data_IF_885868482306
#
_entry.id   IF_885868482306
#
_cell.length_a   1.000
_cell.length_b   1.000
_cell.length_c   1.000
_cell.angle_alpha   90.00
_cell.angle_beta   90.00
_cell.angle_gamma   90.00
#
_symmetry.space_group_name_H-M   'P 1'
#
loop_
_entity.id
_entity.type
_entity.pdbx_description
1 polymer ?
#
# COMPACT_ATOMS: atom_id res chain seq x y z
N UNK A 1 -41.59 -1.04 63.28
CA UNK A 1 -39.57 -1.13 63.01
C UNK A 1 -39.92 -2.40 61.51
N UNK A 2 -39.29 -1.06 60.66
CA UNK A 2 -39.40 -1.63 59.61
C UNK A 2 -38.04 -2.97 59.14
N UNK A 3 -37.93 -3.82 58.27
CA UNK A 3 -37.21 -4.36 57.42
C UNK A 3 -37.65 -5.37 56.31
N UNK A 4 -37.92 -4.46 54.87
CA UNK A 4 -37.53 -4.76 53.71
C UNK A 4 -36.86 -5.56 53.29
N UNK A 5 -37.15 -6.61 52.80
CA UNK A 5 -36.32 -7.50 51.75
C UNK A 5 -36.24 -7.13 50.64
N UNK A 6 -35.28 -6.17 50.03
CA UNK A 6 -35.51 -6.21 48.73
C UNK A 6 -34.42 -7.06 47.73
N UNK A 7 -34.94 -8.24 47.29
CA UNK A 7 -34.12 -8.95 46.16
C UNK A 7 -33.77 -7.88 44.65
N UNK A 8 -32.41 -7.63 44.65
CA UNK A 8 -31.83 -6.99 43.67
C UNK A 8 -31.73 -7.60 42.53
N UNK A 9 -32.71 -7.60 41.68
CA UNK A 9 -31.78 -8.60 40.25
C UNK A 9 -31.23 -8.11 39.37
N UNK A 10 -29.90 -8.54 39.60
CA UNK A 10 -28.32 -7.99 38.57
C UNK A 10 -28.54 -8.88 37.28
N UNK A 11 -29.25 -7.40 36.38
CA UNK A 11 -29.20 -7.66 34.83
C UNK A 11 -28.17 -7.70 34.64
N UNK A 12 -27.26 -9.14 34.04
CA UNK A 12 -25.61 -9.03 33.19
C UNK A 12 -26.21 -9.05 31.78
N UNK A 13 -25.89 -7.63 31.42
CA UNK A 13 -25.65 -7.18 30.08
C UNK A 13 -24.22 -7.70 29.52
N UNK A 14 -24.65 -8.47 28.70
CA UNK A 14 -23.77 -9.28 28.10
C UNK A 14 -23.68 -8.34 26.74
N UNK A 15 -22.76 -7.11 27.06
CA UNK A 15 -21.97 -6.35 26.15
C UNK A 15 -21.57 -7.41 25.13
N UNK A 16 -22.64 -7.76 24.07
CA UNK A 16 -21.79 -8.84 22.38
C UNK A 16 -21.06 -7.48 21.97
N UNK A 17 -19.39 -7.19 22.07
CA UNK A 17 -18.63 -6.60 21.50
C UNK A 17 -18.75 -7.38 20.23
N UNK A 18 -19.71 -6.96 18.91
CA UNK A 18 -19.59 -7.12 18.06
C UNK A 18 -18.46 -6.92 17.46
N UNK A 19 -17.34 -8.32 17.01
CA UNK A 19 -15.99 -7.36 16.01
C UNK A 19 -16.61 -7.57 14.64
N UNK A 20 -16.91 -6.02 14.15
CA UNK A 20 -16.99 -5.79 13.09
C UNK A 20 -16.07 -6.15 12.40
N UNK A 21 -16.49 -7.43 11.64
CA UNK A 21 -15.40 -7.66 10.71
C UNK A 21 -14.83 -6.86 9.62
N UNK A 22 -13.77 -5.91 9.62
CA UNK A 22 -13.86 -5.43 8.44
C UNK A 22 -14.36 -5.69 7.35
N UNK A 23 -15.26 -5.01 7.09
CA UNK A 23 -16.53 -5.84 5.54
C UNK A 23 -15.81 -4.96 4.36
N UNK A 24 -15.69 -6.35 3.72
CA UNK A 24 -15.15 -6.04 2.06
C UNK A 24 -16.55 -5.79 1.31
N UNK A 25 -16.44 -4.77 -0.17
CA UNK A 25 -17.37 -5.02 -0.95
C UNK A 25 -17.47 -7.06 -1.42
N UNK A 26 -18.78 -7.24 -1.48
CA UNK A 26 -19.34 -8.35 -2.29
C UNK A 26 -18.49 -8.63 -3.68
N UNK A 27 -18.26 -7.84 -4.15
CA UNK A 27 -17.24 -8.25 -5.52
C UNK A 27 -16.28 -7.31 -5.94
N UNK A 28 -15.28 -7.11 -6.11
CA UNK A 28 -13.98 -6.28 -6.86
C UNK A 28 -13.56 -6.71 -8.04
N UNK A 29 -13.63 -5.78 -8.99
CA UNK A 29 -12.60 -6.35 -10.17
C UNK A 29 -11.82 -5.37 -10.39
N UNK A 30 -10.88 -4.96 -11.24
CA UNK A 30 -9.71 -4.61 -12.08
C UNK A 30 -9.76 -4.46 -13.21
N UNK A 31 -10.55 -3.26 -14.11
CA UNK A 31 -10.61 -3.32 -15.32
C UNK A 31 -9.48 -3.29 -16.32
N UNK A 32 -8.19 -2.32 -15.79
CA UNK A 32 -7.58 -2.20 -16.53
C UNK A 32 -6.41 -1.75 -15.46
N UNK A 33 -5.11 -1.67 -15.96
CA UNK A 33 -3.62 -1.05 -15.13
C UNK A 33 -2.96 -0.60 -16.80
N UNK A 34 -2.55 1.03 -16.22
CA UNK A 34 -1.78 1.43 -16.58
C UNK A 34 -0.35 1.98 -16.15
N UNK A 35 0.86 1.95 -17.03
CA UNK A 35 2.27 2.03 -16.24
C UNK A 35 2.57 3.37 -17.26
N UNK A 36 3.80 4.31 -16.29
CA UNK A 36 4.28 4.73 -16.69
C UNK A 36 5.70 4.97 -15.85
N UNK A 37 6.18 5.61 -16.64
CA UNK A 37 8.16 5.82 -15.71
C UNK A 37 9.01 5.20 -16.56
N UNK A 38 10.09 4.99 -15.79
CA UNK A 38 11.77 4.10 -15.73
C UNK A 38 11.65 3.07 -15.62
N UNK A 39 10.69 2.16 -14.38
CA UNK A 39 11.23 1.15 -13.75
C UNK A 39 9.92 0.33 -13.94
N UNK A 40 9.22 0.45 -14.71
CA UNK A 40 7.63 0.05 -14.85
C UNK A 40 7.25 -0.15 -16.68
N UNK A 41 6.83 -0.94 -17.07
CA UNK A 41 6.04 -1.31 -18.09
C UNK A 41 5.49 -2.55 -18.54
N UNK A 42 4.31 -3.21 -19.36
CA UNK A 42 3.76 -3.68 -19.99
C UNK A 42 4.55 -5.36 -19.57
N UNK A 43 5.59 -5.30 -19.95
CA UNK A 43 6.68 -6.56 -20.03
C UNK A 43 7.04 -7.00 -19.05
N UNK A 44 7.50 -5.82 -17.93
CA UNK A 44 8.21 -6.39 -16.86
C UNK A 44 7.20 -6.03 -15.74
N UNK A 45 6.12 -5.73 -16.03
CA UNK A 45 5.12 -5.29 -14.38
C UNK A 45 3.88 -6.28 -14.49
N UNK A 46 3.35 -7.10 -13.56
CA UNK A 46 2.24 -7.85 -13.53
C UNK A 46 1.66 -7.42 -12.05
N UNK A 47 0.38 -7.89 -12.08
CA UNK A 47 -0.72 -7.75 -10.52
C UNK A 47 -1.45 -8.68 -10.21
N UNK A 48 -1.61 -8.37 -9.05
CA UNK A 48 -2.79 -9.15 -8.61
C UNK A 48 -3.31 -8.99 -7.38
N UNK A 49 -4.63 -8.54 -7.39
CA UNK A 49 -5.52 -8.71 -6.32
C UNK A 49 -6.43 -9.77 -5.86
N UNK A 50 -6.06 -9.88 -4.58
CA UNK A 50 -6.32 -11.16 -3.50
C UNK A 50 -7.85 -11.37 -3.73
N UNK A 51 -8.26 -12.81 -3.66
CA UNK A 51 -9.51 -12.83 -3.53
C UNK A 51 -10.48 -12.58 -2.57
N UNK A 52 -9.83 -12.15 -1.69
CA UNK A 52 -10.86 -11.49 -0.36
C UNK A 52 -10.92 -9.87 -0.42
N UNK A 53 -10.17 -9.37 -1.34
CA UNK A 53 -10.20 -7.69 -2.10
C UNK A 53 -9.48 -6.76 -1.21
N UNK A 54 -8.62 -7.40 0.01
CA UNK A 54 -8.26 -6.46 0.79
C UNK A 54 -6.58 -6.17 0.08
N UNK A 55 -6.35 -6.82 -0.87
CA UNK A 55 -4.65 -6.82 -1.30
C UNK A 55 -4.23 -6.47 -2.21
N UNK A 56 -3.60 -5.64 -3.22
CA UNK A 56 -3.36 -5.71 -4.83
C UNK A 56 -1.50 -5.87 -4.19
N UNK A 57 -1.24 -6.39 -5.09
CA UNK A 57 0.16 -6.66 -5.23
C UNK A 57 0.58 -6.68 -6.70
N UNK A 58 1.43 -5.82 -6.52
CA UNK A 58 2.34 -5.49 -8.00
C UNK A 58 3.64 -5.79 -7.63
N UNK A 59 4.49 -6.97 -8.93
CA UNK A 59 5.44 -7.26 -9.03
C UNK A 59 6.02 -6.86 -10.26
N UNK A 60 7.46 -6.21 -10.00
CA UNK A 60 8.26 -5.84 -11.00
C UNK A 60 9.65 -5.97 -11.22
N UNK A 61 10.20 -6.02 -12.38
CA UNK A 61 11.09 -6.22 -12.82
C UNK A 61 12.38 -5.48 -13.12
N UNK A 62 11.86 -3.83 -13.27
CA UNK A 62 12.51 -2.52 -13.62
C UNK A 62 13.10 -1.59 -12.80
N UNK A 63 12.62 -2.09 -11.56
CA UNK A 63 12.52 -1.05 -10.30
C UNK A 63 14.00 -1.25 -9.91
N UNK A 64 15.09 -0.98 -10.19
CA UNK A 64 16.30 -1.42 -9.84
C UNK A 64 17.40 0.45 -10.04
N UNK A 65 17.86 0.43 -8.20
CA UNK A 65 18.77 2.04 -8.34
C UNK A 65 19.68 1.59 -7.95
N UNK A 66 20.78 2.32 -8.64
CA UNK A 66 22.40 2.05 -8.82
C UNK A 66 23.54 3.84 -8.51
N UNK A 67 23.95 3.32 -7.82
CA UNK A 67 25.17 4.25 -7.88
C UNK A 67 26.28 4.22 -9.39
N UNK A 68 26.40 3.01 -9.70
CA UNK A 68 27.17 2.72 -10.79
C UNK A 68 27.04 2.91 -11.76
N UNK A 69 25.70 3.54 -12.22
CA UNK A 69 25.35 4.12 -13.62
C UNK A 69 25.12 5.29 -13.37
N UNK A 70 24.00 5.54 -14.79
CA UNK A 70 23.54 7.63 -15.29
C UNK A 70 23.27 7.54 -13.72
N UNK A 71 22.75 9.43 -14.11
CA UNK A 71 22.08 9.83 -13.32
C UNK A 71 20.48 9.11 -13.29
N UNK A 72 19.47 8.60 -14.40
CA UNK A 72 18.90 7.94 -14.51
C UNK A 72 18.96 6.45 -13.98
N UNK A 73 20.00 6.08 -13.13
CA UNK A 73 19.80 4.88 -12.75
C UNK A 73 20.40 4.90 -11.01
N UNK A 74 19.92 6.28 -10.80
CA UNK A 74 20.46 6.54 -9.30
C UNK A 74 18.49 6.51 -8.81
N UNK A 75 17.82 6.69 -9.72
CA UNK A 75 16.54 6.92 -9.93
C UNK A 75 15.57 6.12 -10.85
N UNK A 76 14.79 5.05 -9.85
CA UNK A 76 13.64 4.34 -10.97
C UNK A 76 12.06 4.78 -10.71
N UNK A 77 11.39 5.24 -11.20
CA UNK A 77 9.92 5.71 -10.93
C UNK A 77 8.87 4.73 -11.42
N UNK A 78 7.65 4.00 -10.75
CA UNK A 78 6.79 3.71 -11.66
C UNK A 78 5.30 4.39 -11.12
N UNK A 79 4.55 4.72 -12.24
CA UNK A 79 3.46 5.55 -11.80
C UNK A 79 2.64 4.33 -12.29
N UNK A 80 1.51 3.67 -11.37
CA UNK A 80 0.64 2.53 -11.73
C UNK A 80 -0.84 3.63 -11.53
N UNK A 81 -2.02 3.21 -12.44
CA UNK A 81 -3.41 3.90 -12.46
C UNK A 81 -4.33 2.87 -12.74
N UNK A 82 -4.94 2.61 -12.02
CA UNK A 82 -5.76 1.24 -12.41
C UNK A 82 -7.23 1.58 -11.75
N UNK A 83 -8.36 0.89 -12.87
CA UNK A 83 -9.82 1.29 -12.27
C UNK A 83 -10.32 -0.10 -11.77
N UNK A 84 -11.09 0.17 -10.63
CA UNK A 84 -11.53 -0.79 -9.33
C UNK A 84 -13.43 -0.54 -10.05
N UNK A 85 -14.05 -2.06 -10.29
CA UNK A 85 -15.07 -1.34 -9.66
C UNK A 85 -15.58 -2.37 -8.61
N UNK A 86 -16.37 -1.61 -8.38
CA UNK A 86 -16.68 -2.48 -7.11
C UNK A 86 -18.13 -1.79 -6.52
N UNK A 87 -19.59 -2.77 -5.50
CA UNK A 87 -20.37 -2.61 -5.86
C UNK A 87 -20.69 -0.83 -5.37
N UNK A 88 -21.66 -0.32 -5.77
CA UNK A 88 -22.28 1.04 -4.83
C UNK A 88 -22.55 0.55 -3.25
N UNK A 89 -22.27 2.09 -2.61
CA UNK A 89 -21.79 2.57 -1.67
C UNK A 89 -21.12 1.91 -0.84
N UNK A 90 -19.85 1.70 -1.35
CA UNK A 90 -18.28 1.34 -0.94
C UNK A 90 -17.54 2.98 -1.35
N UNK A 91 -16.37 2.65 -0.38
CA UNK A 91 -15.61 4.14 -0.22
C UNK A 91 -13.88 3.01 -0.30
N UNK A 92 -12.72 3.52 -0.93
CA UNK A 92 -11.73 2.38 -0.60
C UNK A 92 -10.67 3.35 -0.45
N UNK A 93 -9.45 3.02 0.44
CA UNK A 93 -8.44 3.57 0.96
C UNK A 93 -7.39 2.75 0.34
N UNK A 94 -5.84 2.72 0.78
CA UNK A 94 -4.93 1.92 0.91
C UNK A 94 -3.97 2.27 2.25
N UNK A 95 -4.61 1.16 3.05
CA UNK A 95 -3.94 1.61 4.40
C UNK A 95 -2.88 1.34 4.84
N UNK A 96 -1.76 0.37 4.18
CA UNK A 96 -0.91 -0.11 4.33
C UNK A 96 -0.03 -0.42 2.61
N UNK A 97 0.91 -0.07 3.03
CA UNK A 97 2.56 -0.47 1.89
C UNK A 97 2.94 -1.45 2.60
N UNK A 98 3.71 -2.95 1.61
CA UNK A 98 4.75 -3.98 2.17
C UNK A 98 5.57 -3.69 0.90
N UNK A 99 7.00 -3.15 1.58
CA UNK A 99 7.89 -3.10 0.24
C UNK A 99 8.66 -4.26 0.52
N UNK A 100 9.04 -5.08 -0.68
CA UNK A 100 9.93 -6.57 -0.22
C UNK A 100 11.08 -6.00 -1.13
N UNK A 101 12.35 -6.05 -0.62
CA UNK A 101 13.73 -5.57 -1.48
C UNK A 101 15.27 -6.62 -1.00
N UNK A 102 16.10 -5.62 -1.64
CA UNK A 102 17.16 -6.28 -1.65
C UNK A 102 18.31 -4.71 -1.41
N UNK A 103 19.03 -4.53 -0.34
CA UNK A 103 19.84 -3.27 -0.62
C UNK A 103 21.15 -4.00 -0.37
N UNK A 104 22.28 -3.39 -1.18
CA UNK A 104 23.52 -3.30 -1.01
C UNK A 104 23.95 -1.89 -1.01
N UNK A 105 24.38 -1.59 0.05
CA UNK A 105 24.40 -0.10 0.71
C UNK A 105 25.91 0.21 1.48
N UNK A 106 26.72 0.94 0.93
CA UNK A 106 28.14 0.97 1.40
C UNK A 106 27.76 2.47 2.61
N UNK A 107 29.16 2.42 3.37
CA UNK A 107 29.26 3.58 4.46
C UNK A 107 28.68 4.89 3.53
N UNK A 108 28.63 5.67 3.93
CA UNK A 108 28.02 7.65 3.61
C UNK A 108 27.14 7.00 2.20
N UNK A 109 25.97 5.91 2.21
CA UNK A 109 25.24 5.75 0.94
C UNK A 109 24.09 5.60 1.61
N UNK A 110 23.06 5.95 1.03
CA UNK A 110 21.80 5.46 1.16
C UNK A 110 20.67 4.99 0.10
N UNK A 111 19.78 4.10 0.38
CA UNK A 111 18.91 4.25 -0.38
C UNK A 111 17.18 4.36 0.13
N UNK A 112 16.57 5.12 -0.92
CA UNK A 112 15.17 5.80 -0.33
C UNK A 112 14.24 4.83 -1.20
N UNK A 113 12.89 4.16 -0.65
CA UNK A 113 11.88 4.10 -1.34
C UNK A 113 11.03 4.84 -1.08
N UNK A 114 9.61 5.10 -1.85
CA UNK A 114 8.77 5.89 -1.30
C UNK A 114 7.24 5.31 -1.97
N UNK A 115 6.42 5.81 -1.49
CA UNK A 115 4.95 5.19 -2.21
C UNK A 115 3.92 6.40 -2.03
N UNK A 116 3.61 6.77 -2.73
CA UNK A 116 2.58 7.68 -3.44
C UNK A 116 0.56 6.86 -3.32
N UNK A 117 0.04 7.47 -2.91
CA UNK A 117 -0.84 7.25 -3.64
C UNK A 117 -2.15 8.12 -3.66
N UNK A 118 -3.01 8.40 -4.94
CA UNK A 118 -4.37 9.07 -4.88
C UNK A 118 -5.63 8.53 -5.60
N UNK A 119 -6.19 9.32 -5.66
CA UNK A 119 -7.33 9.09 -6.73
C UNK A 119 -7.56 10.22 -7.85
N UNK A 120 -7.69 9.97 -9.14
CA UNK A 120 -7.92 10.89 -10.15
C UNK A 120 -8.88 11.79 -9.73
N UNK A 121 -9.03 13.06 -10.28
CA UNK A 121 -9.98 14.57 -10.04
C UNK A 121 -10.48 14.11 -8.69
N UNK A 122 -9.74 13.79 -8.01
CA UNK A 122 -9.60 14.08 -6.02
C UNK A 122 -8.65 14.90 -5.74
N UNK A 123 -8.77 15.42 -4.36
CA UNK A 123 -7.21 16.23 -3.79
C UNK A 123 -7.31 15.47 -2.86
N UNK A 124 -5.81 15.31 -2.54
CA UNK A 124 -4.89 15.12 -1.18
C UNK A 124 -4.18 13.66 -2.09
N UNK A 125 -2.90 13.51 -1.06
CA UNK A 125 -2.28 12.39 -1.76
C UNK A 125 -1.65 11.93 -0.35
N UNK A 126 -1.54 10.71 -0.21
CA UNK A 126 -0.98 9.75 0.89
C UNK A 126 0.80 9.46 0.21
N UNK A 127 1.37 9.39 1.11
CA UNK A 127 2.73 9.21 1.26
C UNK A 127 3.18 8.59 2.15
N UNK A 128 4.73 7.32 2.21
CA UNK A 128 5.08 7.07 2.76
C UNK A 128 6.60 6.76 2.31
N UNK A 129 7.56 6.97 3.50
CA UNK A 129 8.58 6.57 2.48
C UNK A 129 10.09 6.35 3.80
N UNK A 130 10.82 5.38 3.12
CA UNK A 130 11.68 4.60 4.00
C UNK A 130 12.78 4.56 3.63
N UNK A 131 13.84 4.84 4.42
CA UNK A 131 15.50 5.16 4.01
C UNK A 131 16.20 4.64 4.83
N UNK A 132 17.02 3.41 3.84
CA UNK A 132 17.92 2.39 4.50
C UNK A 132 19.05 3.01 4.23
N UNK A 133 19.57 3.61 5.63
CA UNK A 133 21.52 3.62 5.81
C UNK A 133 22.36 2.94 5.50
N UNK A 134 23.12 3.22 4.93
CA UNK A 134 24.27 1.93 5.23
C UNK A 134 25.61 1.92 6.41
N UNK A 135 26.17 0.79 6.58
CA UNK A 135 26.50 0.22 5.79
C UNK A 135 25.39 -1.28 5.86
N UNK A 136 25.30 -1.55 4.64
CA UNK A 136 23.60 -2.46 4.91
C UNK A 136 23.80 -3.58 3.52
N UNK A 137 24.13 -4.52 3.81
CA UNK A 137 23.63 -6.03 2.61
C UNK A 137 22.80 -6.49 3.08
N UNK A 138 21.82 -7.15 2.30
CA UNK A 138 20.86 -8.26 2.54
C UNK A 138 19.32 -7.73 1.92
N UNK A 139 18.57 -8.62 2.18
CA UNK A 139 16.90 -8.60 1.78
C UNK A 139 16.19 -7.48 3.17
N UNK A 140 15.59 -7.24 3.08
CA UNK A 140 14.96 -5.87 3.45
C UNK A 140 13.05 -6.69 3.07
N UNK A 141 12.62 -6.35 4.05
CA UNK A 141 10.82 -6.23 4.29
C UNK A 141 9.99 -5.00 5.19
N UNK A 142 9.45 -4.39 5.14
CA UNK A 142 8.59 -3.36 6.06
C UNK A 142 7.99 -3.09 5.28
N UNK A 143 6.75 -3.03 6.32
CA UNK A 143 5.65 -2.43 6.27
C UNK A 143 4.92 -1.29 6.67
N UNK A 144 4.64 -0.36 5.83
CA UNK A 144 4.40 1.28 6.55
C UNK A 144 2.55 1.41 6.64
N UNK A 145 2.08 1.71 7.30
CA UNK A 145 0.92 2.51 7.87
C UNK A 145 0.86 3.72 7.11
N UNK A 146 0.01 4.06 6.15
CA UNK A 146 -0.59 5.27 5.90
C UNK A 146 -0.58 6.46 7.03
N UNK A 147 0.05 7.38 7.60
CA UNK A 147 -0.53 7.72 8.43
C UNK A 147 -1.75 8.98 8.30
N UNK A 148 -1.69 9.01 7.25
CA UNK A 148 -3.01 10.23 6.07
C UNK A 148 -3.81 9.31 5.16
N UNK A 149 -5.09 9.16 5.79
CA UNK A 149 -5.45 8.00 4.22
C UNK A 149 -6.68 9.02 3.56
N UNK A 150 -6.22 8.76 2.30
CA UNK A 150 -7.05 9.55 0.84
C UNK A 150 -8.24 8.09 0.62
N UNK A 151 -8.88 8.76 0.90
CA UNK A 151 -10.80 7.83 0.44
C UNK A 151 -11.27 7.76 -0.39
N UNK A 152 -11.77 7.25 -1.28
CA UNK A 152 -12.45 7.56 -2.97
C UNK A 152 -13.48 8.08 -2.36
N UNK A 153 -14.08 8.58 -3.29
CA UNK A 153 -15.61 9.35 -3.00
C UNK A 153 -16.41 7.77 -3.51
N UNK A 154 -17.41 8.41 -3.06
CA UNK A 154 -18.70 7.36 -2.73
C UNK A 154 -19.13 7.28 -4.33
N UNK A 155 -19.89 6.43 -4.72
CA UNK A 155 -20.11 5.55 -5.86
C UNK A 155 -19.55 6.09 -6.93
N UNK A 156 -18.43 6.64 -7.13
CA UNK A 156 -17.41 6.88 -8.13
C UNK A 156 -16.42 6.72 -8.03
N UNK A 157 -15.75 5.53 -8.10
CA UNK A 157 -14.60 5.44 -8.24
C UNK A 157 -13.38 5.40 -9.43
N UNK A 158 -12.81 6.90 -9.75
CA UNK A 158 -11.84 6.97 -10.37
C UNK A 158 -10.57 6.51 -10.41
N UNK A 159 -9.75 6.20 -11.32
CA UNK A 159 -8.37 5.82 -11.03
C UNK A 159 -7.69 5.62 -9.91
N UNK A 160 -7.26 4.66 -9.34
CA UNK A 160 -6.54 5.07 -8.22
C UNK A 160 -5.08 4.79 -8.66
N UNK A 161 -4.44 5.51 -8.22
CA UNK A 161 -2.80 5.94 -8.84
C UNK A 161 -2.08 5.60 -7.80
N UNK A 162 -0.94 5.07 -7.87
CA UNK A 162 -0.01 4.74 -6.67
C UNK A 162 1.10 4.99 -7.65
N UNK A 163 2.22 5.35 -7.11
CA UNK A 163 3.55 6.69 -7.46
C UNK A 163 4.68 5.42 -7.02
N UNK A 164 5.57 4.97 -7.31
CA UNK A 164 6.42 4.22 -6.11
C UNK A 164 7.94 4.80 -7.00
N UNK A 165 8.89 5.12 -5.98
CA UNK A 165 9.97 5.84 -6.23
C UNK A 165 11.47 5.07 -5.45
N UNK A 166 12.54 4.74 -6.35
CA UNK A 166 13.36 3.75 -5.55
C UNK A 166 14.84 4.51 -6.01
N UNK A 167 15.42 5.53 -5.01
CA UNK A 167 16.83 6.00 -5.21
C UNK A 167 17.59 5.41 -4.25
N UNK A 168 18.88 6.12 -5.02
CA UNK A 168 20.44 5.40 -4.45
C UNK A 168 20.81 6.65 -4.65
N UNK A 169 21.61 7.25 -3.06
CA UNK A 169 22.98 8.57 -3.14
C UNK A 169 24.26 8.06 -2.25
N UNK A 170 24.85 8.72 -2.49
CA UNK A 170 26.39 8.85 -1.51
C UNK A 170 27.23 7.96 -2.75
N UNK A 171 28.31 7.23 -1.54
CA UNK A 171 29.22 6.87 -2.98
C UNK A 171 29.42 5.89 -3.27
N UNK A 172 28.43 4.37 -2.99
CA UNK A 172 28.33 3.12 -3.80
C UNK A 172 27.03 3.19 -2.89
N UNK A 173 25.86 2.52 -3.55
CA UNK A 173 24.47 1.89 -3.38
C UNK A 173 24.06 1.48 -4.60
N UNK A 174 23.54 -0.08 -4.42
CA UNK A 174 22.22 -0.25 -5.10
C UNK A 174 21.12 -1.12 -4.56
N UNK A 175 19.84 -0.28 -4.74
CA UNK A 175 18.91 -0.82 -3.70
C UNK A 175 17.83 -1.45 -5.18
N UNK A 176 18.00 -2.71 -4.98
CA UNK A 176 16.83 -3.63 -5.52
C UNK A 176 15.51 -4.20 -5.02
N UNK A 177 15.61 -4.48 -5.51
CA UNK A 177 13.19 -4.51 -5.42
C UNK A 177 12.76 -6.16 -5.28
N UNK A 178 13.60 -6.59 -4.11
CA UNK A 178 13.61 -8.36 -4.48
C UNK A 178 14.70 -9.08 -5.15
N UNK A 179 15.84 -9.82 -4.54
CA UNK A 179 17.16 -10.89 -5.23
C UNK A 179 16.79 -12.06 -4.94
N UNK A 180 15.30 -12.38 -4.62
CA UNK A 180 15.07 -14.20 -4.47
C UNK A 180 14.53 -14.74 -5.41
N UNK A 181 13.32 -13.62 -5.53
CA UNK A 181 12.45 -14.90 -6.37
C UNK A 181 12.34 -14.23 -7.94
N UNK A 182 13.30 -13.20 -8.29
CA UNK A 182 13.59 -12.38 -9.08
C UNK A 182 12.15 -11.30 -9.51
N UNK A 183 11.51 -10.70 -8.09
CA UNK A 183 10.68 -10.10 -8.67
C UNK A 183 10.35 -9.15 -7.50
N UNK A 184 10.35 -8.37 -7.94
CA UNK A 184 10.21 -7.05 -6.77
C UNK A 184 8.56 -6.97 -6.20
N UNK A 185 8.35 -6.79 -5.18
CA UNK A 185 6.97 -6.99 -4.41
C UNK A 185 6.68 -5.71 -4.26
N UNK A 186 5.39 -4.52 -4.46
CA UNK A 186 4.36 -4.00 -3.43
C UNK A 186 3.11 -4.57 -3.02
N UNK A 187 3.23 -4.44 -1.74
CA UNK A 187 1.95 -5.67 -1.20
C UNK A 187 1.10 -3.75 -0.72
N UNK A 188 -0.17 -3.77 -1.57
CA UNK A 188 -0.85 -2.62 -0.95
C UNK A 188 -2.52 -3.57 0.00
N UNK A 189 -2.76 -2.97 1.31
CA UNK A 189 -3.35 -3.20 2.17
C UNK A 189 -4.81 -2.45 1.79
N UNK A 190 -5.58 -2.67 1.14
CA UNK A 190 -6.88 -2.44 0.55
C UNK A 190 -8.14 -2.23 2.12
N UNK A 191 -8.18 -1.05 1.93
CA UNK A 191 -9.50 -0.35 3.50
C UNK A 191 -10.39 -0.01 2.76
N UNK A 192 -11.67 -0.72 2.94
CA UNK A 192 -13.04 -0.71 2.90
C UNK A 192 -14.05 0.54 4.13
N UNK A 193 -14.78 1.07 3.35
CA UNK A 193 -15.84 1.43 4.31
C UNK A 193 -17.29 1.78 3.53
N UNK A 194 -18.38 1.28 4.65
CA UNK A 194 -19.66 1.80 3.62
C UNK A 194 -19.77 3.47 3.81
N UNK A 195 -19.84 3.54 2.61
CA UNK A 195 -20.67 5.38 2.48
C UNK A 195 -21.60 5.38 3.54
N UNK A 196 -21.97 6.74 4.08
CA UNK A 196 -23.13 6.99 4.61
C UNK A 196 -23.93 7.30 3.75
N UNK A 197 -25.05 6.45 4.71
CA UNK A 197 -26.39 6.36 4.10
C UNK A 197 -27.31 7.97 4.11
N UNK A 198 -27.14 9.03 3.03
CA UNK A 198 -28.15 10.30 3.09
C UNK A 198 -29.20 9.79 3.16
#
# INVERSE_FOLDING_TARGET
MARQVVLAAVLLMIAAAVQTSAQTPTEVTISYVTYAGNGCNYDNTNWVLSNDYKTVTFMFGGMVATTDGSLADKRKSCQMSFFMNYPDGWSVSIGQATGRGFADIAENSDGIYETHYYFSGQTGTAMVERKIKGPKVGSFEFTDDFLTLVWSECNNAPNLNIKTVVRVEGQKAVMALDSQDTKFQLIFNLQWRQCPQN
#
